data_IF_896833545620
#
_entry.id   IF_896833545620
#
_cell.length_a   1.000
_cell.length_b   1.000
_cell.length_c   1.000
_cell.angle_alpha   90.00
_cell.angle_beta   90.00
_cell.angle_gamma   90.00
#
_symmetry.space_group_name_H-M   'P 1'
#
loop_
_entity.id
_entity.type
_entity.pdbx_description
1 polymer ?
#
# COMPACT_ATOMS: atom_id res chain seq x y z
N UNK A 1 -11.17 18.67 -2.69
CA UNK A 1 -10.09 17.51 -1.88
C UNK A 1 -10.96 15.84 -2.46
N UNK A 2 -10.15 15.33 -3.11
CA UNK A 2 -10.41 14.52 -3.32
C UNK A 2 -9.82 12.48 -2.76
N UNK A 3 -10.98 11.62 -2.55
CA UNK A 3 -10.31 10.69 -1.62
C UNK A 3 -9.21 9.87 -1.77
N UNK A 4 -8.82 9.92 -3.08
CA UNK A 4 -7.08 9.25 -3.85
C UNK A 4 -6.24 10.21 -3.04
N UNK A 5 -6.28 11.58 -3.27
CA UNK A 5 -5.56 12.11 -3.09
C UNK A 5 -5.05 12.73 -1.07
N UNK A 6 -6.36 12.13 -0.29
CA UNK A 6 -5.77 11.74 0.87
C UNK A 6 -5.53 10.62 1.38
N UNK A 7 -5.70 9.18 0.62
CA UNK A 7 -5.15 8.12 0.23
C UNK A 7 -3.80 7.93 -0.04
N UNK A 8 -3.27 8.78 -1.07
CA UNK A 8 -1.71 9.16 -0.99
C UNK A 8 -1.00 9.14 0.07
N UNK A 9 -1.89 10.40 1.31
CA UNK A 9 -0.84 10.65 2.43
C UNK A 9 -0.93 9.77 3.40
N UNK A 10 -2.42 8.64 3.35
CA UNK A 10 -2.71 7.79 4.67
C UNK A 10 -1.35 6.24 4.34
N UNK A 11 -1.03 5.87 3.07
CA UNK A 11 -0.70 5.23 2.19
C UNK A 11 1.05 5.31 2.75
N UNK A 12 1.34 6.69 2.37
CA UNK A 12 2.54 7.14 2.72
C UNK A 12 2.65 6.86 4.06
N UNK A 13 1.80 7.00 4.97
CA UNK A 13 2.11 6.90 6.48
C UNK A 13 2.30 5.81 7.22
N UNK A 14 1.32 4.52 6.47
CA UNK A 14 1.33 3.73 6.62
C UNK A 14 2.77 2.85 6.08
N UNK A 15 3.22 2.95 5.47
CA UNK A 15 4.40 2.49 4.63
C UNK A 15 5.30 2.87 5.54
N UNK A 16 5.89 3.92 5.53
CA UNK A 16 6.80 4.69 6.31
C UNK A 16 6.64 4.44 7.91
N UNK A 17 5.85 4.11 8.51
CA UNK A 17 5.59 3.79 9.77
C UNK A 17 6.23 2.14 9.49
N UNK A 18 5.85 1.69 9.17
CA UNK A 18 5.65 -0.09 8.43
C UNK A 18 7.52 0.04 8.43
N UNK A 19 8.40 0.45 7.17
CA UNK A 19 9.39 0.56 7.20
C UNK A 19 10.67 1.20 8.41
N UNK A 20 9.68 2.13 9.16
CA UNK A 20 10.40 2.65 10.48
C UNK A 20 10.56 1.56 11.51
N UNK A 21 9.52 0.89 11.62
CA UNK A 21 9.78 -0.40 12.84
C UNK A 21 10.40 -1.50 12.00
N UNK A 22 10.79 -1.65 10.48
CA UNK A 22 11.60 -3.08 10.24
C UNK A 22 12.98 -2.23 10.67
N UNK A 23 12.97 -1.07 10.16
CA UNK A 23 14.63 -0.75 10.15
C UNK A 23 14.97 -0.46 11.46
N UNK A 24 13.91 0.12 12.51
CA UNK A 24 14.68 0.94 14.10
C UNK A 24 15.17 2.29 13.99
N UNK A 25 14.65 2.65 12.75
CA UNK A 25 15.13 4.20 12.24
C UNK A 25 13.96 5.25 11.50
N UNK A 26 13.58 6.43 11.97
CA UNK A 26 12.53 6.79 11.23
C UNK A 26 13.16 7.27 10.00
N UNK A 27 11.40 7.45 8.64
CA UNK A 27 12.34 7.40 7.64
C UNK A 27 10.55 7.65 7.01
N UNK A 28 10.97 8.43 6.12
CA UNK A 28 9.06 9.21 5.42
C UNK A 28 9.59 8.77 3.92
N UNK A 29 8.49 8.11 3.38
CA UNK A 29 9.03 7.38 1.85
C UNK A 29 7.34 7.57 1.44
N UNK A 30 7.67 8.38 0.33
CA UNK A 30 6.73 8.57 -0.96
C UNK A 30 6.75 6.98 -1.83
N UNK A 31 5.47 6.28 -1.49
CA UNK A 31 5.12 4.90 -2.35
C UNK A 31 4.95 5.15 -3.73
N UNK A 32 5.90 4.92 -4.82
CA UNK A 32 5.80 4.95 -6.02
C UNK A 32 4.28 4.44 -6.51
N UNK A 33 3.53 5.29 -7.33
CA UNK A 33 2.35 5.33 -7.85
C UNK A 33 2.60 4.03 -8.94
N UNK A 34 3.71 3.66 -9.40
CA UNK A 34 3.91 2.54 -10.03
C UNK A 34 3.98 1.17 -9.92
N UNK A 35 4.17 1.03 -8.12
CA UNK A 35 4.16 0.06 -7.49
C UNK A 35 3.12 -0.34 -6.76
N UNK A 36 2.06 0.50 -6.46
CA UNK A 36 0.56 0.40 -6.67
C UNK A 36 -0.24 -0.02 -7.22
N UNK A 37 -0.03 0.62 -8.96
CA UNK A 37 -0.25 -0.08 -9.78
C UNK A 37 -0.11 -1.37 -10.34
N UNK A 38 1.42 -2.24 -9.96
CA UNK A 38 1.74 -3.38 -9.75
C UNK A 38 1.07 -4.12 -8.66
N UNK A 39 1.12 -3.77 -7.62
CA UNK A 39 0.70 -4.35 -6.33
C UNK A 39 -1.13 -4.65 -6.67
N UNK A 40 -1.89 -3.77 -7.37
CA UNK A 40 -3.38 -4.12 -8.05
C UNK A 40 -3.30 -4.73 -8.72
N UNK A 41 -2.62 -5.19 -9.58
CA UNK A 41 -2.55 -6.12 -10.71
C UNK A 41 -1.98 -7.81 -10.38
N UNK A 42 -1.44 -7.67 -9.08
CA UNK A 42 -1.02 -8.76 -8.77
C UNK A 42 -2.01 -9.41 -7.47
N UNK A 43 -2.95 -8.35 -7.38
CA UNK A 43 -3.86 -8.85 -6.46
C UNK A 43 -5.41 -9.39 -6.31
N UNK A 44 -5.88 -9.91 -5.83
CA UNK A 44 -7.35 -10.33 -6.08
C UNK A 44 -8.08 -9.62 -6.19
N UNK A 45 -8.17 -8.46 -6.29
CA UNK A 45 -8.98 -7.16 -6.31
C UNK A 45 -9.20 -6.79 -7.91
N UNK A 46 -10.11 -6.64 -8.92
CA UNK A 46 -10.57 -6.22 -9.86
C UNK A 46 -10.03 -4.91 -10.28
N UNK A 47 -9.15 -4.72 -11.13
CA UNK A 47 -8.79 -3.74 -11.72
C UNK A 47 -9.93 -2.72 -12.46
N UNK A 48 -10.45 -1.73 -12.66
CA UNK A 48 -11.26 -0.67 -13.12
C UNK A 48 -10.78 -1.11 -14.50
N UNK A 49 -11.85 -1.40 -15.45
CA UNK A 49 -12.28 -1.66 -16.67
C UNK A 49 -11.28 -0.38 -17.51
N UNK A 50 -10.45 -0.04 -18.56
CA UNK A 50 -9.88 0.30 -19.09
C UNK A 50 -8.98 1.76 -18.38
N UNK A 51 -8.17 1.16 -17.78
CA UNK A 51 -7.38 2.12 -16.76
C UNK A 51 -6.34 2.20 -16.90
N UNK A 52 -5.27 3.31 -17.27
CA UNK A 52 -3.83 3.64 -17.43
C UNK A 52 -3.18 3.32 -15.98
N UNK A 53 -1.61 3.21 -16.09
CA UNK A 53 -0.69 2.89 -14.63
C UNK A 53 -1.28 3.97 -13.45
N UNK A 54 -1.46 5.28 -13.86
CA UNK A 54 -2.22 6.09 -12.83
C UNK A 54 -3.23 5.98 -11.92
N UNK A 55 -4.15 6.06 -13.19
CA UNK A 55 -5.79 5.72 -12.69
C UNK A 55 -5.74 4.20 -11.79
N UNK A 56 -4.47 3.13 -11.85
CA UNK A 56 -4.47 2.20 -10.88
C UNK A 56 -3.96 2.45 -10.09
N UNK A 57 -3.47 3.40 -9.67
CA UNK A 57 -2.24 3.45 -8.55
C UNK A 57 -3.62 4.77 -7.76
N UNK A 58 -4.25 5.67 -8.02
CA UNK A 58 -5.05 6.49 -7.30
C UNK A 58 -6.01 5.36 -7.04
N UNK A 59 -6.54 4.22 -7.77
CA UNK A 59 -7.84 3.39 -7.75
C UNK A 59 -7.03 2.72 -6.01
N UNK A 60 -6.18 2.49 -6.03
CA UNK A 60 -5.57 1.66 -4.87
C UNK A 60 -5.99 2.59 -3.74
N UNK A 61 -4.92 3.66 -3.69
CA UNK A 61 -5.30 4.78 -2.96
C UNK A 61 -6.21 5.04 -2.13
N UNK A 62 -7.49 5.18 -3.33
CA UNK A 62 -8.78 5.12 -2.95
C UNK A 62 -9.30 4.36 -2.13
N UNK A 63 -9.00 3.13 -2.14
CA UNK A 63 -9.73 1.66 -2.01
C UNK A 63 -9.04 1.38 -0.52
N UNK A 64 -8.02 1.78 -0.17
CA UNK A 64 -7.21 2.16 1.40
C UNK A 64 -7.78 2.54 2.04
N UNK A 65 -7.95 3.91 1.61
CA UNK A 65 -8.63 5.16 2.33
C UNK A 65 -9.79 4.69 2.71
N UNK A 66 -10.73 4.30 1.73
CA UNK A 66 -12.20 3.92 1.92
C UNK A 66 -12.03 3.13 3.05
N UNK A 67 -11.65 1.81 3.05
CA UNK A 67 -11.89 0.67 3.69
C UNK A 67 -11.30 1.16 5.52
N UNK A 68 -10.49 1.92 5.81
CA UNK A 68 -9.82 2.77 6.42
C UNK A 68 -11.09 3.83 7.74
N UNK A 69 -11.46 4.45 6.22
CA UNK A 69 -12.73 5.11 6.75
C UNK A 69 -13.66 4.61 7.23
N UNK A 70 -14.68 3.28 6.03
CA UNK A 70 -15.17 2.64 6.66
C UNK A 70 -15.37 1.60 8.00
N UNK A 71 -14.35 1.78 8.35
CA UNK A 71 -13.69 0.89 9.44
C UNK A 71 -13.77 -0.41 8.75
N UNK A 72 -13.05 -1.04 7.99
CA UNK A 72 -12.98 -2.25 7.38
C UNK A 72 -11.55 -2.86 8.15
N UNK A 73 -10.78 -2.21 8.14
CA UNK A 73 -9.44 -2.47 8.58
C UNK A 73 -8.94 -1.37 9.40
N UNK A 74 -8.35 -1.14 10.54
CA UNK A 74 -7.96 -0.52 11.48
C UNK A 74 -6.35 -0.22 10.68
N UNK A 75 -5.60 1.04 11.05
CA UNK A 75 -4.49 1.68 10.66
C UNK A 75 -3.07 1.07 11.48
N UNK A 76 -3.29 0.04 12.05
CA UNK A 76 -2.59 -0.57 13.41
C UNK A 76 -2.15 -2.24 12.35
N UNK A 77 -3.70 -2.46 11.81
CA UNK A 77 -3.70 -3.52 10.47
C UNK A 77 -3.11 -3.36 9.35
N UNK A 78 -2.90 -2.51 8.72
CA UNK A 78 -2.15 -1.72 7.99
C UNK A 78 -0.98 -1.85 7.74
N UNK A 79 -0.85 -1.21 9.21
CA UNK A 79 0.73 -1.06 9.34
C UNK A 79 1.26 -2.39 9.17
N UNK A 80 1.14 -3.60 10.21
CA UNK A 80 1.29 -4.85 10.56
C UNK A 80 1.22 -5.76 9.25
N UNK A 81 0.53 -5.46 8.47
CA UNK A 81 0.40 -6.47 7.17
C UNK A 81 1.88 -6.10 5.98
N UNK A 82 1.82 -4.71 5.94
CA UNK A 82 3.27 -4.13 5.40
C UNK A 82 4.40 -4.28 5.62
N UNK A 83 4.49 -4.18 7.01
CA UNK A 83 5.58 -4.62 8.33
C UNK A 83 5.81 -6.72 7.72
N UNK A 84 4.89 -7.29 8.33
CA UNK A 84 5.35 -8.10 7.72
C UNK A 84 5.45 -9.13 6.51
N UNK A 85 4.96 -8.51 5.68
CA UNK A 85 5.69 -8.29 4.48
C UNK A 85 7.10 -8.39 3.58
N UNK A 86 7.21 -6.92 3.69
CA UNK A 86 8.58 -6.71 3.68
C UNK A 86 10.03 -6.40 4.88
N UNK A 87 9.47 -7.28 5.62
CA UNK A 87 10.92 -7.82 6.11
C UNK A 87 11.20 -8.82 5.91
N UNK A 88 11.02 -9.01 4.25
CA UNK A 88 11.62 -10.21 4.06
C UNK A 88 12.79 -9.56 2.43
N UNK A 89 12.67 -8.35 2.65
CA UNK A 89 13.73 -7.55 1.87
C UNK A 89 14.49 -6.87 2.33
N UNK A 90 15.80 -6.28 1.39
CA UNK A 90 16.78 -5.39 1.64
C UNK A 90 16.09 -3.83 1.75
N UNK A 91 15.34 -3.44 2.69
CA UNK A 91 14.72 -2.01 2.55
C UNK A 91 15.95 -0.75 2.10
N UNK A 92 16.90 -1.24 1.80
CA UNK A 92 17.95 0.15 1.52
C UNK A 92 18.35 0.11 0.32
N UNK A 93 18.56 -1.10 -0.10
CA UNK A 93 18.26 -1.52 -1.59
C UNK A 93 16.81 -0.92 -2.35
N UNK A 94 17.14 -0.22 -3.21
CA UNK A 94 16.14 0.29 -4.08
C UNK A 94 15.24 -0.54 -4.64
N UNK A 95 15.96 -1.78 -6.03
CA UNK A 95 14.85 -2.52 -6.12
C UNK A 95 14.23 -3.50 -5.08
N UNK A 96 14.87 -3.80 -4.40
CA UNK A 96 14.28 -4.67 -3.31
C UNK A 96 13.39 -4.30 -2.29
N UNK A 97 13.63 -3.03 -2.19
CA UNK A 97 12.37 -2.06 -1.35
C UNK A 97 11.04 -1.57 -2.76
N UNK A 98 11.15 -1.55 -3.76
CA UNK A 98 10.53 -1.60 -4.87
C UNK A 98 9.78 -3.23 -4.64
N UNK A 99 10.02 -4.31 -4.80
CA UNK A 99 9.50 -5.16 -5.11
C UNK A 99 8.86 -5.47 -2.86
N UNK A 100 8.78 -5.02 -1.78
CA UNK A 100 9.24 -5.08 -0.99
C UNK A 100 7.44 -3.85 -0.73
N UNK A 101 7.42 -3.08 -1.55
CA UNK A 101 6.15 -1.94 -1.37
C UNK A 101 5.04 -2.71 -2.36
N UNK A 102 5.64 -3.47 -3.15
CA UNK A 102 4.31 -4.39 -4.16
C UNK A 102 4.09 -5.00 -3.63
N UNK A 103 4.70 -6.08 -2.93
CA UNK A 103 4.38 -7.22 -2.05
C UNK A 103 3.38 -6.81 -0.71
N UNK A 104 3.88 -5.82 0.40
CA UNK A 104 3.19 -5.24 0.84
C UNK A 104 1.71 -4.99 0.56
N UNK A 105 1.43 -4.24 -0.19
CA UNK A 105 0.46 -3.34 -0.99
C UNK A 105 -0.36 -4.76 -1.97
N UNK A 106 -0.08 -5.34 -2.45
CA UNK A 106 -0.75 -6.55 -2.61
C UNK A 106 -1.17 -7.54 -1.34
N UNK A 107 -0.61 -7.66 -0.62
CA UNK A 107 -0.75 -8.41 0.77
C UNK A 107 -2.13 -7.59 1.38
N UNK A 108 -2.39 -6.52 1.33
CA UNK A 108 -3.53 -5.56 2.23
C UNK A 108 -4.51 -5.30 1.19
N UNK A 109 -4.23 -5.42 -0.18
CA UNK A 109 -5.11 -5.45 -0.81
C UNK A 109 -5.99 -6.63 -0.74
N UNK A 110 -5.13 -7.73 -0.92
CA UNK A 110 -5.92 -9.24 -0.45
C UNK A 110 -6.68 -9.49 0.39
N UNK A 111 -6.30 -8.79 1.76
CA UNK A 111 -6.90 -8.47 3.10
C UNK A 111 -8.49 -7.78 3.07
N UNK A 112 -8.12 -6.60 2.23
CA UNK A 112 -9.50 -5.74 1.94
C UNK A 112 -10.56 -6.38 1.59
N UNK A 113 -10.17 -7.16 0.43
CA UNK A 113 -11.10 -7.69 -0.69
C UNK A 113 -11.68 -9.28 0.04
N UNK A 114 -11.30 -9.61 1.43
CA UNK A 114 -11.92 -10.70 2.50
C UNK A 114 -13.03 -9.77 3.45
N UNK A 115 -12.85 -8.64 3.60
CA UNK A 115 -13.19 -7.32 3.95
C UNK A 115 -14.97 -6.70 3.58
N UNK A 116 -14.81 -6.98 2.21
CA UNK A 116 -15.91 -6.14 0.88
C UNK A 116 -16.15 -7.01 -0.06
#
# INVERSE_FOLDING_TARGET
MSLEKFGDSFINFVYSLAKSQVLGEYDGVKVPNSCLAEALTLSKIESPRRSDKHKKGDFVEKIVAKSWIDGKITEEECVDIIKSAIMKYDLKERNEERKAIIEGFKDLLNEIKKRC
#
